data_IF_277262820510
#
_entry.id   IF_277262820510
#
_cell.length_a   1.000
_cell.length_b   1.000
_cell.length_c   1.000
_cell.angle_alpha   90.00
_cell.angle_beta   90.00
_cell.angle_gamma   90.00
#
_symmetry.space_group_name_H-M   'P 1'
#
loop_
_entity.id
_entity.type
_entity.pdbx_description
1 polymer ?
#
# COMPACT_ATOMS: atom_id res chain seq x y z
N UNK A 1 -61.24 50.31 -42.98
CA UNK A 1 -60.48 50.81 -42.44
C UNK A 1 -61.01 50.67 -40.69
N UNK A 2 -60.09 50.40 -39.77
CA UNK A 2 -60.00 50.36 -37.93
C UNK A 2 -60.75 49.05 -37.87
N UNK A 3 -60.72 48.54 -36.64
CA UNK A 3 -59.67 48.09 -35.47
C UNK A 3 -58.89 47.45 -35.11
N UNK A 4 -57.83 46.85 -34.39
CA UNK A 4 -57.19 45.59 -33.75
C UNK A 4 -58.60 45.60 -32.21
N UNK A 5 -58.72 44.83 -31.70
CA UNK A 5 -58.52 44.55 -30.42
C UNK A 5 -58.32 42.47 -29.86
N UNK A 6 -57.30 42.54 -29.95
CA UNK A 6 -56.49 42.42 -28.16
C UNK A 6 -57.64 40.96 -27.95
N UNK A 7 -56.71 39.90 -27.66
CA UNK A 7 -56.81 38.64 -26.45
C UNK A 7 -55.45 38.55 -26.33
N UNK A 8 -55.18 39.33 -24.84
CA UNK A 8 -53.85 39.13 -24.63
C UNK A 8 -53.82 37.76 -24.12
N UNK A 9 -52.23 37.42 -24.23
CA UNK A 9 -51.84 36.33 -23.70
C UNK A 9 -52.16 36.24 -22.44
N UNK A 10 -52.77 34.85 -21.58
CA UNK A 10 -52.10 34.52 -20.69
C UNK A 10 -51.47 33.45 -20.18
N UNK A 11 -50.31 33.73 -20.21
CA UNK A 11 -49.17 32.59 -20.36
C UNK A 11 -48.51 32.75 -19.00
N UNK A 12 -49.92 31.66 -18.20
CA UNK A 12 -49.52 31.34 -16.88
C UNK A 12 -48.44 30.53 -16.99
N UNK A 13 -47.31 31.37 -15.93
CA UNK A 13 -46.16 30.93 -16.05
C UNK A 13 -45.96 29.38 -15.30
N UNK A 14 -46.14 28.38 -15.82
CA UNK A 14 -45.75 27.44 -14.72
C UNK A 14 -44.24 27.04 -14.34
N UNK A 15 -44.03 27.29 -12.97
CA UNK A 15 -42.83 27.39 -12.43
C UNK A 15 -42.73 25.84 -13.01
N UNK A 16 -41.70 25.50 -14.19
CA UNK A 16 -40.89 24.49 -14.39
C UNK A 16 -39.85 24.39 -12.80
N UNK A 17 -40.10 23.60 -11.74
CA UNK A 17 -39.14 23.38 -11.26
C UNK A 17 -38.28 22.05 -11.69
N UNK A 18 -37.16 22.40 -11.72
CA UNK A 18 -35.55 22.06 -12.72
C UNK A 18 -36.10 20.47 -11.98
N UNK A 19 -36.12 19.53 -12.45
CA UNK A 19 -36.06 18.06 -11.55
C UNK A 19 -34.73 17.95 -11.25
N UNK A 20 -33.50 18.11 -11.86
CA UNK A 20 -32.13 18.10 -11.52
C UNK A 20 -32.08 19.07 -10.71
N UNK A 21 -32.22 20.14 -9.67
CA UNK A 21 -32.13 20.39 -8.42
C UNK A 21 -31.94 19.97 -7.10
N UNK A 22 -32.56 18.72 -7.00
CA UNK A 22 -32.83 18.04 -5.96
C UNK A 22 -31.70 17.26 -6.09
N UNK A 23 -31.40 16.27 -7.36
CA UNK A 23 -30.60 15.37 -7.86
C UNK A 23 -29.32 16.47 -7.17
N UNK A 24 -28.76 17.46 -7.92
CA UNK A 24 -27.52 18.55 -7.26
C UNK A 24 -27.22 18.46 -6.14
N UNK A 25 -28.47 19.10 -5.47
CA UNK A 25 -28.22 19.47 -3.98
C UNK A 25 -27.87 17.57 -3.10
N UNK A 26 -28.45 16.89 -3.59
CA UNK A 26 -27.88 15.15 -2.79
C UNK A 26 -26.48 14.82 -3.52
N UNK A 27 -26.53 14.95 -4.77
CA UNK A 27 -25.01 14.67 -5.31
C UNK A 27 -23.73 15.43 -4.30
N UNK A 28 -24.29 17.08 -4.08
CA UNK A 28 -23.21 17.72 -3.21
C UNK A 28 -23.05 17.71 -1.88
N UNK A 29 -24.10 17.08 -1.42
CA UNK A 29 -24.71 16.47 0.26
C UNK A 29 -23.47 15.14 0.29
N UNK A 30 -23.86 14.46 -0.12
CA UNK A 30 -23.09 13.05 -0.73
C UNK A 30 -21.15 13.04 -0.93
N UNK A 31 -21.34 13.75 -1.96
CA UNK A 31 -19.45 14.65 -2.12
C UNK A 31 -19.10 15.01 -0.66
N UNK A 32 -19.71 15.88 -0.26
CA UNK A 32 -19.39 16.68 1.27
C UNK A 32 -19.39 15.48 1.98
N UNK A 33 -20.42 14.48 2.27
CA UNK A 33 -20.70 13.86 3.15
C UNK A 33 -18.89 12.97 3.24
N UNK A 34 -18.90 11.95 1.90
CA UNK A 34 -17.17 11.33 1.43
C UNK A 34 -16.11 12.19 2.10
N UNK A 35 -15.86 13.65 1.55
CA UNK A 35 -14.93 14.37 1.67
C UNK A 35 -14.47 14.22 3.09
N UNK A 36 -15.78 14.37 3.74
CA UNK A 36 -16.06 14.84 5.59
C UNK A 36 -15.19 13.33 6.52
N UNK A 37 -15.41 12.33 5.70
CA UNK A 37 -14.99 11.19 6.04
C UNK A 37 -13.08 11.13 6.18
N UNK A 38 -13.01 11.76 4.70
CA UNK A 38 -10.89 11.59 4.55
C UNK A 38 -10.70 12.58 5.61
N UNK A 39 -11.02 13.86 5.76
CA UNK A 39 -10.76 14.62 6.90
C UNK A 39 -10.35 14.25 8.43
N UNK A 40 -11.80 13.35 8.86
CA UNK A 40 -12.05 13.26 10.39
C UNK A 40 -11.34 11.92 10.46
N UNK A 41 -10.42 10.83 9.75
CA UNK A 41 -9.58 9.64 9.82
C UNK A 41 -8.41 10.44 10.99
N UNK A 42 -8.33 10.04 12.22
CA UNK A 42 -6.86 10.08 13.07
C UNK A 42 -6.12 9.73 11.95
N UNK A 43 -4.43 10.26 11.94
CA UNK A 43 -3.37 10.21 11.01
C UNK A 43 -3.34 9.25 12.37
N UNK A 44 -3.14 7.55 12.37
CA UNK A 44 -2.74 7.03 13.19
C UNK A 44 -1.69 6.22 12.96
N UNK A 45 -0.78 6.61 13.78
CA UNK A 45 0.83 5.95 13.67
C UNK A 45 0.47 4.58 14.39
N UNK A 46 0.76 3.41 13.81
CA UNK A 46 0.74 1.99 14.30
C UNK A 46 1.43 1.76 15.45
N UNK A 47 2.38 2.74 15.53
CA UNK A 47 3.48 2.24 17.05
C UNK A 47 4.58 4.11 16.86
N UNK A 48 4.22 5.15 17.96
CA UNK A 48 5.32 5.94 18.11
C UNK A 48 5.85 5.64 19.30
N UNK A 49 7.46 5.18 19.69
CA UNK A 49 8.56 5.59 18.45
C UNK A 49 8.24 4.17 17.32
N UNK A 50 8.36 3.91 16.29
CA UNK A 50 8.36 2.83 15.41
C UNK A 50 9.07 1.50 15.94
N UNK A 51 8.67 0.38 15.70
CA UNK A 51 9.77 -0.65 16.68
C UNK A 51 10.38 -1.45 15.56
N UNK A 52 11.06 -1.33 16.87
CA UNK A 52 12.66 -2.15 15.86
C UNK A 52 12.66 -4.05 16.21
N UNK A 53 12.41 -4.02 15.48
CA UNK A 53 11.70 -5.69 15.52
C UNK A 53 12.77 -6.41 14.74
N UNK A 54 13.66 -7.03 16.04
CA UNK A 54 14.78 -7.86 15.84
C UNK A 54 14.60 -9.00 15.19
N UNK A 55 15.56 -9.02 13.81
CA UNK A 55 15.90 -10.42 12.69
C UNK A 55 17.27 -10.86 13.33
N UNK A 56 16.52 -12.39 12.90
CA UNK A 56 17.80 -13.15 13.13
C UNK A 56 18.30 -13.93 11.91
N UNK A 57 19.11 -14.36 11.56
CA UNK A 57 19.65 -14.95 10.10
C UNK A 57 20.46 -16.50 11.00
N UNK A 58 19.80 -17.35 10.42
CA UNK A 58 20.28 -18.70 10.60
C UNK A 58 20.94 -19.49 9.13
N UNK A 59 21.92 -20.05 9.44
CA UNK A 59 22.86 -20.50 8.73
C UNK A 59 22.97 -21.99 8.82
N UNK A 60 22.74 -23.11 7.77
CA UNK A 60 23.04 -24.07 8.05
C UNK A 60 24.30 -24.56 7.05
N UNK A 61 25.27 -25.54 7.60
CA UNK A 61 26.18 -26.07 7.01
C UNK A 61 26.36 -27.48 6.47
N UNK A 62 25.81 -28.18 5.30
CA UNK A 62 25.89 -29.82 5.05
C UNK A 62 26.40 -30.01 3.98
N UNK A 63 27.01 -31.56 3.95
CA UNK A 63 27.04 -32.37 4.88
C UNK A 63 27.89 -32.07 6.25
N UNK A 64 27.70 -31.75 7.73
CA UNK A 64 28.87 -32.18 8.72
C UNK A 64 28.39 -32.91 9.62
N UNK A 65 29.49 -34.23 9.68
CA UNK A 65 31.01 -33.74 9.34
C UNK A 65 30.95 -34.25 8.07
N UNK A 66 31.94 -33.43 7.36
CA UNK A 66 32.29 -33.35 6.55
C UNK A 66 33.95 -33.62 5.82
N UNK A 67 34.25 -34.43 5.07
CA UNK A 67 35.49 -34.99 4.40
C UNK A 67 36.64 -33.79 4.01
N UNK A 68 38.05 -34.48 3.81
CA UNK A 68 38.59 -33.35 3.09
C UNK A 68 38.59 -33.13 2.23
N UNK A 69 38.61 -31.92 1.44
CA UNK A 69 37.88 -31.69 -0.11
C UNK A 69 36.98 -31.87 -0.54
N UNK A 70 35.81 -32.29 0.13
CA UNK A 70 34.79 -32.76 -0.19
C UNK A 70 33.75 -30.90 -0.29
N UNK A 71 32.87 -30.50 -0.63
CA UNK A 71 32.27 -29.38 -0.99
C UNK A 71 30.84 -29.85 -0.05
N UNK A 72 30.86 -28.19 0.23
CA UNK A 72 29.53 -28.28 1.67
C UNK A 72 28.71 -27.19 0.75
N UNK A 73 27.11 -27.54 1.49
CA UNK A 73 26.11 -26.69 0.90
C UNK A 73 25.41 -25.87 2.27
N UNK A 74 25.76 -24.31 1.87
CA UNK A 74 26.00 -23.37 3.03
C UNK A 74 24.31 -22.67 2.56
N UNK A 75 23.35 -23.16 3.90
CA UNK A 75 22.08 -22.50 3.39
C UNK A 75 21.67 -21.54 5.14
N UNK A 76 21.11 -20.17 4.42
CA UNK A 76 21.15 -19.16 4.88
C UNK A 76 19.60 -18.68 4.96
N UNK A 77 18.48 -18.58 6.17
CA UNK A 77 17.38 -17.60 5.78
C UNK A 77 16.99 -17.02 6.99
N UNK A 78 16.24 -16.19 6.81
CA UNK A 78 16.27 -15.30 7.96
C UNK A 78 14.40 -15.63 8.96
N UNK A 79 14.26 -15.08 10.15
CA UNK A 79 13.12 -15.95 10.93
C UNK A 79 11.66 -14.99 10.72
N UNK A 80 11.82 -13.53 9.86
CA UNK A 80 11.05 -12.97 9.63
C UNK A 80 10.73 -12.49 8.07
N UNK A 81 9.74 -12.26 7.06
CA UNK A 81 9.64 -11.27 6.31
C UNK A 81 9.50 -10.25 6.71
N UNK A 82 10.01 -9.38 5.33
CA UNK A 82 10.25 -8.05 5.27
C UNK A 82 8.89 -7.06 5.73
N UNK A 83 8.75 -6.11 6.73
CA UNK A 83 6.83 -5.80 6.50
C UNK A 83 6.30 -5.38 5.38
N UNK A 84 6.78 -5.13 4.22
CA UNK A 84 6.12 -5.04 3.36
C UNK A 84 6.09 -6.04 2.22
N UNK A 85 6.12 -6.74 2.51
CA UNK A 85 6.49 -8.52 1.68
C UNK A 85 4.76 -8.40 1.30
N UNK A 86 3.74 -8.73 0.40
CA UNK A 86 3.16 -8.84 -0.29
C UNK A 86 2.85 -9.84 -1.32
N UNK A 87 2.73 -11.34 -0.76
CA UNK A 87 2.31 -11.94 -1.91
C UNK A 87 3.78 -12.68 -2.51
N UNK A 88 3.69 -12.52 -4.49
CA UNK A 88 4.76 -12.94 -5.23
C UNK A 88 5.56 -12.01 -5.76
N UNK A 89 4.91 -10.51 -5.49
CA UNK A 89 5.18 -9.23 -6.03
C UNK A 89 5.94 -8.27 -4.65
N UNK A 90 5.97 -9.03 -4.13
CA UNK A 90 6.19 -8.08 -2.59
C UNK A 90 7.69 -7.69 -2.19
N UNK A 91 8.28 -6.55 -1.01
CA UNK A 91 9.55 -7.07 -0.65
C UNK A 91 10.11 -7.97 -0.34
N UNK A 92 11.50 -8.45 -0.52
CA UNK A 92 12.43 -9.42 -0.48
C UNK A 92 13.31 -8.99 0.40
N UNK A 93 13.93 -9.71 1.46
CA UNK A 93 15.07 -9.62 1.68
C UNK A 93 16.34 -9.65 0.81
N UNK A 94 17.15 -8.96 0.47
CA UNK A 94 18.52 -8.83 -0.39
C UNK A 94 19.88 -8.66 0.18
N UNK A 95 20.93 -8.61 -0.77
CA UNK A 95 22.31 -8.92 -0.54
C UNK A 95 22.46 -9.25 0.79
N UNK A 96 22.32 -10.12 1.09
CA UNK A 96 22.62 -11.42 2.19
C UNK A 96 23.77 -11.60 1.75
N UNK A 97 25.01 -11.83 2.18
CA UNK A 97 26.14 -12.52 2.39
C UNK A 97 26.82 -13.35 3.51
N UNK A 98 26.96 -14.42 3.21
CA UNK A 98 27.99 -15.52 4.28
C UNK A 98 29.07 -15.38 4.36
N UNK A 99 29.76 -14.78 5.29
CA UNK A 99 31.57 -14.68 5.47
C UNK A 99 31.84 -16.07 6.23
N UNK A 100 32.66 -16.51 5.43
CA UNK A 100 33.20 -18.06 6.32
C UNK A 100 34.82 -17.90 6.75
N UNK A 101 34.90 -17.82 7.32
CA UNK A 101 36.37 -17.67 8.28
C UNK A 101 37.07 -19.45 8.26
N UNK A 102 38.20 -19.54 7.66
CA UNK A 102 38.72 -20.58 7.82
C UNK A 102 40.01 -21.02 9.14
N UNK A 103 40.38 -22.11 9.32
CA UNK A 103 40.95 -22.61 10.43
C UNK A 103 42.18 -21.15 10.81
N UNK A 104 42.48 -21.03 9.84
CA UNK A 104 43.97 -19.93 9.82
C UNK A 104 43.50 -18.46 9.91
N UNK A 105 42.48 -18.32 9.84
CA UNK A 105 41.75 -17.12 10.31
C UNK A 105 41.07 -15.98 9.05
N UNK A 106 41.76 -16.57 7.39
CA UNK A 106 41.37 -16.22 6.61
C UNK A 106 39.71 -16.19 6.19
N UNK A 107 39.47 -14.79 5.60
CA UNK A 107 37.82 -14.57 5.67
C UNK A 107 37.65 -14.70 4.07
N UNK A 108 36.71 -15.48 3.47
CA UNK A 108 35.89 -15.51 2.09
C UNK A 108 34.51 -15.05 2.40
N UNK A 109 33.85 -14.17 0.92
CA UNK A 109 32.53 -13.72 1.21
C UNK A 109 31.53 -14.50 0.33
N UNK A 110 30.90 -15.06 0.58
CA UNK A 110 29.87 -15.39 -0.42
C UNK A 110 28.43 -15.14 -0.36
N UNK A 111 28.21 -15.05 -1.62
CA UNK A 111 26.73 -14.24 -1.92
C UNK A 111 26.81 -13.85 -2.97
N UNK A 112 25.66 -12.86 -3.34
CA UNK A 112 24.80 -11.75 -4.45
C UNK A 112 25.94 -10.48 -4.65
#
# INVERSE_FOLDING_TARGET
MSKQKEKVSQNKGEKKTSKNKTAIAISLLLMFAMAFTLVSVPLVSAHDPPWTIKTYCYVNASPNPVGVGQQIALTGWIDKVPPTAEGYWGSVWHDMTITVTDPDGHEEELGP
#
